data_IF_913883529752
#
_entry.id   IF_913883529752
#
_cell.length_a   1.000
_cell.length_b   1.000
_cell.length_c   1.000
_cell.angle_alpha   90.00
_cell.angle_beta   90.00
_cell.angle_gamma   90.00
#
_symmetry.space_group_name_H-M   'P 1'
#
loop_
_entity.id
_entity.type
_entity.pdbx_description
1 polymer ?
#
# COMPACT_ATOMS: atom_id res chain seq x y z
N UNK A 1 51.04 -7.26 -58.46
CA UNK A 1 49.86 -7.79 -57.45
C UNK A 1 49.18 -6.89 -57.30
N UNK A 2 47.41 -6.62 -57.45
CA UNK A 2 47.09 -5.43 -56.84
C UNK A 2 46.68 -6.07 -55.34
N UNK A 3 46.51 -4.96 -54.34
CA UNK A 3 45.81 -5.61 -53.00
C UNK A 3 44.43 -5.06 -53.65
N UNK A 4 43.65 -5.48 -52.78
CA UNK A 4 42.07 -5.97 -53.01
C UNK A 4 41.48 -5.18 -51.43
N UNK A 5 40.46 -4.32 -52.51
CA UNK A 5 40.10 -2.98 -51.45
C UNK A 5 39.00 -3.85 -50.72
N UNK A 6 38.90 -3.27 -49.23
CA UNK A 6 38.25 -3.56 -48.51
C UNK A 6 36.51 -3.73 -48.82
N UNK A 7 35.71 -4.65 -48.57
CA UNK A 7 33.76 -4.53 -48.91
C UNK A 7 33.23 -4.04 -47.68
N UNK A 8 32.77 -3.11 -48.12
CA UNK A 8 31.33 -2.30 -47.35
C UNK A 8 30.13 -2.80 -46.57
N UNK A 9 30.28 -3.14 -45.61
CA UNK A 9 28.76 -4.33 -45.19
C UNK A 9 27.90 -3.51 -45.33
N UNK A 10 26.60 -3.72 -46.05
CA UNK A 10 25.41 -2.85 -45.79
C UNK A 10 24.15 -3.37 -44.64
N UNK A 11 23.45 -2.30 -43.78
CA UNK A 11 23.18 -2.43 -43.11
C UNK A 11 22.16 -3.39 -43.09
N UNK A 12 21.48 -4.37 -41.89
CA UNK A 12 20.14 -4.87 -42.17
C UNK A 12 19.18 -4.08 -41.62
N UNK A 13 18.19 -4.16 -42.44
CA UNK A 13 17.03 -3.61 -41.95
C UNK A 13 16.45 -4.07 -40.60
N UNK A 14 15.14 -3.43 -40.21
CA UNK A 14 14.99 -3.56 -38.78
C UNK A 14 14.12 -4.87 -39.05
N UNK A 15 13.80 -5.72 -37.94
CA UNK A 15 13.05 -7.35 -38.47
C UNK A 15 11.57 -6.90 -38.37
N UNK A 16 10.69 -7.63 -39.01
CA UNK A 16 9.45 -7.62 -39.82
C UNK A 16 9.16 -8.50 -39.00
N UNK A 17 7.86 -8.22 -37.97
CA UNK A 17 7.30 -8.43 -36.97
C UNK A 17 6.00 -8.83 -37.99
N UNK A 18 5.52 -10.00 -38.15
CA UNK A 18 4.02 -10.43 -38.69
C UNK A 18 3.17 -11.03 -37.19
N UNK A 19 2.18 -9.88 -36.90
CA UNK A 19 1.11 -10.56 -35.97
C UNK A 19 0.19 -11.28 -36.47
N UNK A 20 0.15 -12.84 -35.93
CA UNK A 20 -1.20 -13.67 -36.44
C UNK A 20 -2.16 -13.30 -35.55
N UNK A 21 -3.35 -13.15 -35.75
CA UNK A 21 -4.29 -12.98 -35.17
C UNK A 21 -5.08 -14.39 -35.30
N UNK A 22 -4.84 -15.33 -33.47
CA UNK A 22 -5.85 -16.56 -33.81
C UNK A 22 -7.54 -16.60 -34.38
N UNK A 23 -7.87 -16.54 -35.42
CA UNK A 23 -9.64 -16.55 -35.33
C UNK A 23 -9.92 -17.66 -34.64
N UNK A 24 -10.57 -17.24 -33.58
CA UNK A 24 -11.03 -18.48 -32.57
C UNK A 24 -12.87 -19.03 -33.75
N UNK A 25 -12.58 -19.64 -33.46
CA UNK A 25 -13.66 -20.61 -34.26
C UNK A 25 -15.23 -20.77 -33.54
N UNK A 26 -16.06 -20.24 -34.40
CA UNK A 26 -17.56 -20.25 -33.41
C UNK A 26 -18.20 -21.39 -33.10
N UNK A 27 -17.53 -22.14 -33.28
CA UNK A 27 -17.68 -23.96 -32.38
C UNK A 27 -17.45 -24.46 -31.54
N UNK A 28 -16.96 -23.36 -30.45
CA UNK A 28 -16.54 -23.60 -29.44
C UNK A 28 -17.74 -23.35 -28.04
N UNK A 29 -18.79 -22.77 -27.91
CA UNK A 29 -19.31 -22.15 -27.41
C UNK A 29 -20.59 -23.18 -27.08
N UNK A 30 -20.25 -24.31 -26.47
CA UNK A 30 -21.42 -25.33 -26.41
C UNK A 30 -20.84 -26.35 -25.34
N UNK A 31 -19.80 -26.37 -24.57
CA UNK A 31 -20.10 -26.72 -23.19
C UNK A 31 -20.53 -26.15 -21.67
N UNK A 32 -21.89 -26.19 -21.94
CA UNK A 32 -22.46 -25.53 -20.42
C UNK A 32 -21.36 -25.81 -19.60
N UNK A 33 -20.43 -25.03 -19.08
CA UNK A 33 -20.32 -24.62 -17.17
C UNK A 33 -21.16 -24.42 -16.68
N UNK A 34 -21.97 -25.26 -15.75
CA UNK A 34 -23.40 -25.11 -14.89
C UNK A 34 -22.19 -23.99 -14.03
N UNK A 35 -22.15 -22.37 -14.38
CA UNK A 35 -21.97 -21.50 -13.26
C UNK A 35 -23.13 -21.39 -12.59
N UNK A 36 -22.78 -22.26 -11.53
CA UNK A 36 -23.72 -22.20 -10.17
C UNK A 36 -23.63 -20.64 -9.77
N UNK A 37 -24.59 -20.10 -10.54
CA UNK A 37 -25.21 -18.77 -9.44
C UNK A 37 -25.03 -18.95 -8.44
N UNK A 38 -23.86 -19.69 -7.04
CA UNK A 38 -23.68 -19.26 -6.07
C UNK A 38 -23.57 -18.40 -5.54
N UNK A 39 -24.85 -17.36 -5.08
CA UNK A 39 -24.76 -16.22 -4.20
C UNK A 39 -23.84 -16.05 -3.48
N UNK A 40 -22.50 -15.17 -3.64
CA UNK A 40 -21.82 -14.94 -2.99
C UNK A 40 -22.42 -14.40 -1.80
N UNK A 41 -23.05 -15.09 -0.44
CA UNK A 41 -22.95 -14.63 0.78
C UNK A 41 -22.42 -13.99 1.43
N UNK A 42 -21.70 -12.65 0.90
CA UNK A 42 -21.09 -11.75 1.73
C UNK A 42 -21.50 -11.40 3.35
N UNK A 43 -22.04 -12.04 3.36
CA UNK A 43 -22.89 -11.64 5.19
C UNK A 43 -21.83 -11.57 6.11
N UNK A 44 -21.57 -10.78 6.79
CA UNK A 44 -20.90 -10.73 8.05
C UNK A 44 -21.39 -11.65 9.11
N UNK A 45 -20.78 -12.52 9.63
CA UNK A 45 -21.34 -13.55 10.46
C UNK A 45 -21.67 -12.72 11.75
N UNK A 46 -22.57 -13.05 12.83
CA UNK A 46 -23.48 -12.61 13.66
C UNK A 46 -22.30 -12.41 15.29
N UNK A 47 -21.50 -12.99 15.55
CA UNK A 47 -20.34 -12.73 16.22
C UNK A 47 -19.67 -11.52 15.62
N UNK A 48 -19.20 -11.66 14.50
CA UNK A 48 -18.65 -10.23 14.06
C UNK A 48 -19.02 -8.80 14.44
N UNK A 49 -20.70 -9.13 13.94
CA UNK A 49 -21.86 -8.26 14.19
C UNK A 49 -21.56 -7.38 15.45
N UNK A 50 -21.84 -8.83 16.43
CA UNK A 50 -21.88 -8.51 17.98
C UNK A 50 -20.52 -8.09 18.93
N UNK A 51 -19.64 -8.84 18.16
CA UNK A 51 -18.34 -7.90 18.93
C UNK A 51 -18.30 -6.55 19.01
N UNK A 52 -17.63 -6.06 20.06
CA UNK A 52 -17.45 -4.65 20.70
C UNK A 52 -15.83 -4.41 19.83
N UNK A 53 -15.95 -3.12 19.68
CA UNK A 53 -14.87 -2.31 19.19
C UNK A 53 -13.72 -2.61 20.01
N UNK A 54 -12.31 -2.92 19.35
CA UNK A 54 -11.32 -3.19 20.05
C UNK A 54 -10.74 -1.81 21.07
N UNK A 55 -11.37 -1.38 21.90
CA UNK A 55 -10.99 -0.07 22.32
C UNK A 55 -9.96 -0.44 23.12
N UNK A 56 -9.16 -1.19 23.55
CA UNK A 56 -7.88 -1.67 24.01
C UNK A 56 -6.32 -1.40 23.46
N UNK A 57 -7.11 -1.23 22.01
CA UNK A 57 -5.82 -1.07 21.37
C UNK A 57 -5.67 0.22 20.58
N UNK A 58 -6.68 1.22 21.58
CA UNK A 58 -6.38 2.80 21.42
C UNK A 58 -5.57 3.10 21.98
N UNK A 59 -4.46 3.60 21.18
CA UNK A 59 -3.97 4.82 22.56
C UNK A 59 -4.58 6.14 22.88
N UNK A 60 -4.98 5.92 23.83
CA UNK A 60 -6.03 6.69 24.56
C UNK A 60 -5.28 6.76 26.14
N UNK A 61 -5.38 8.02 26.59
CA UNK A 61 -5.02 8.88 28.13
C UNK A 61 -6.63 7.99 29.00
N UNK A 62 -6.54 7.73 30.48
CA UNK A 62 -7.24 7.48 31.33
C UNK A 62 -8.31 8.72 30.81
N UNK A 63 -8.41 9.95 30.82
CA UNK A 63 -9.85 10.98 30.66
C UNK A 63 -10.13 10.17 29.48
N UNK A 64 -9.90 9.87 28.14
CA UNK A 64 -10.22 9.89 27.00
C UNK A 64 -11.01 8.30 27.05
N UNK A 65 -10.54 7.05 27.93
CA UNK A 65 -11.11 5.93 28.20
C UNK A 65 -12.51 6.13 28.66
N UNK A 66 -12.10 7.41 30.08
CA UNK A 66 -13.54 7.18 30.41
C UNK A 66 -14.39 7.89 29.85
N UNK A 67 -14.28 8.43 29.10
CA UNK A 67 -14.71 9.45 28.33
C UNK A 67 -15.75 8.86 27.35
N UNK A 68 -14.44 7.91 26.82
CA UNK A 68 -15.16 6.48 25.57
C UNK A 68 -16.36 5.53 25.77
N UNK A 69 -15.87 4.99 27.31
CA UNK A 69 -16.81 4.06 27.79
C UNK A 69 -18.14 4.41 28.46
N UNK A 70 -18.34 6.48 28.64
CA UNK A 70 -19.17 7.00 28.94
C UNK A 70 -20.21 7.21 27.62
N UNK A 71 -19.47 7.61 26.54
CA UNK A 71 -20.61 6.83 25.49
C UNK A 71 -20.82 6.21 24.62
N UNK A 72 -20.20 5.35 24.91
CA UNK A 72 -20.59 3.79 24.77
C UNK A 72 -22.22 3.50 25.50
N UNK A 73 -22.05 3.86 26.62
CA UNK A 73 -23.25 3.65 27.03
C UNK A 73 -24.65 4.20 26.99
N UNK A 74 -24.65 5.66 26.26
CA UNK A 74 -25.31 6.15 25.95
C UNK A 74 -25.83 5.87 24.24
N UNK A 75 -25.39 4.69 23.59
CA UNK A 75 -25.63 4.01 21.98
C UNK A 75 -24.88 5.17 21.11
N UNK A 76 -24.27 6.08 21.27
CA UNK A 76 -23.92 7.52 20.81
C UNK A 76 -22.63 6.84 19.19
N UNK A 77 -22.74 5.45 19.33
CA UNK A 77 -21.63 5.18 18.40
C UNK A 77 -22.39 4.97 16.74
N UNK A 78 -21.75 5.80 15.94
CA UNK A 78 -22.56 5.88 14.51
C UNK A 78 -22.32 4.21 14.04
N UNK A 79 -23.58 3.67 13.26
CA UNK A 79 -23.01 2.52 12.59
C UNK A 79 -23.99 2.64 11.65
N UNK A 80 -23.41 2.38 10.32
CA UNK A 80 -23.27 1.97 8.94
C UNK A 80 -23.41 0.34 9.05
N UNK A 81 -24.36 -0.36 8.70
CA UNK A 81 -24.02 -1.20 7.62
C UNK A 81 -24.26 -1.30 6.28
N UNK A 82 -22.89 -1.93 5.91
CA UNK A 82 -22.97 -2.16 3.82
C UNK A 82 -23.84 -3.24 3.60
N UNK A 83 -25.32 -3.45 3.62
CA UNK A 83 -25.83 -4.40 2.73
C UNK A 83 -25.85 -4.54 1.15
N UNK A 84 -26.00 -6.10 1.11
CA UNK A 84 -25.96 -6.32 -0.72
C UNK A 84 -26.69 -5.44 -1.31
N UNK A 85 -27.14 -4.39 -0.73
CA UNK A 85 -28.09 -3.31 -2.02
C UNK A 85 -27.02 -2.30 -2.09
N UNK A 86 -27.18 -1.85 -3.55
CA UNK A 86 -26.15 -0.58 -4.02
C UNK A 86 -26.39 0.69 -3.38
N UNK A 87 -27.74 1.23 -3.26
CA UNK A 87 -27.64 2.37 -2.13
C UNK A 87 -26.57 2.31 -1.07
N UNK A 88 -27.22 1.16 -0.32
CA UNK A 88 -26.24 1.28 0.64
C UNK A 88 -25.24 0.94 0.92
N UNK A 89 -24.51 0.58 -0.22
CA UNK A 89 -23.10 1.05 -0.49
C UNK A 89 -22.73 2.35 -0.96
N UNK A 90 -23.66 3.01 -1.47
CA UNK A 90 -23.28 4.30 -1.72
C UNK A 90 -23.45 5.47 -0.44
N UNK A 91 -23.97 5.09 0.25
CA UNK A 91 -24.42 5.76 1.33
C UNK A 91 -23.21 5.60 2.39
N UNK A 92 -22.49 4.45 2.52
CA UNK A 92 -21.32 3.81 3.19
C UNK A 92 -20.09 4.57 2.61
N UNK A 93 -20.11 4.12 1.34
CA UNK A 93 -18.78 5.16 1.27
C UNK A 93 -19.09 6.63 1.28
N UNK A 94 -19.95 7.32 0.95
CA UNK A 94 -20.60 8.62 1.04
C UNK A 94 -19.94 9.06 2.42
N UNK A 95 -20.55 8.42 3.21
CA UNK A 95 -20.01 8.64 4.91
C UNK A 95 -18.78 8.77 4.93
N UNK A 96 -18.27 7.25 4.69
CA UNK A 96 -16.61 7.26 4.38
C UNK A 96 -15.43 8.68 4.12
N UNK A 97 -16.35 9.05 2.79
CA UNK A 97 -15.41 9.94 2.18
C UNK A 97 -16.28 11.27 2.92
N UNK A 98 -16.99 11.61 3.75
CA UNK A 98 -17.55 12.83 4.26
C UNK A 98 -16.25 12.74 5.69
N UNK A 99 -16.11 11.65 6.57
CA UNK A 99 -15.28 11.57 7.80
C UNK A 99 -13.93 11.61 6.99
N UNK A 100 -13.26 11.48 5.90
CA UNK A 100 -11.75 11.06 5.42
C UNK A 100 -11.45 9.68 5.79
N UNK A 101 -12.31 8.88 5.90
CA UNK A 101 -12.14 7.39 6.47
C UNK A 101 -11.94 6.38 4.94
N UNK A 102 -12.40 6.78 3.64
CA UNK A 102 -12.20 6.57 2.51
C UNK A 102 -10.45 6.25 2.32
N UNK A 103 -9.78 4.91 1.12
CA UNK A 103 -8.94 4.50 1.03
C UNK A 103 -8.19 5.61 0.19
N UNK A 104 -8.54 6.56 -0.20
CA UNK A 104 -7.98 7.98 -1.22
C UNK A 104 -7.37 8.84 -0.43
N UNK A 105 -8.78 9.14 0.70
CA UNK A 105 -8.33 10.26 1.71
C UNK A 105 -7.38 9.89 2.59
N UNK A 106 -7.09 8.31 3.27
CA UNK A 106 -6.34 7.69 4.50
C UNK A 106 -4.95 7.56 3.23
N UNK A 107 -4.55 7.99 2.02
CA UNK A 107 -3.36 8.09 1.61
C UNK A 107 -2.98 9.45 1.44
N UNK A 108 -3.99 10.21 1.65
CA UNK A 108 -3.62 11.79 1.70
C UNK A 108 -2.86 12.42 3.27
N UNK A 109 -1.68 12.65 2.68
CA UNK A 109 -0.85 13.55 4.08
C UNK A 109 -1.77 14.03 5.41
N UNK A 110 -2.51 14.75 4.40
CA UNK A 110 -3.56 15.75 5.32
C UNK A 110 -4.32 14.59 6.21
N UNK A 111 -4.61 13.85 6.21
CA UNK A 111 -5.28 12.84 6.72
C UNK A 111 -4.83 12.41 8.62
N UNK A 112 -5.84 12.63 9.13
CA UNK A 112 -5.06 12.31 10.38
C UNK A 112 -5.73 11.27 11.42
N UNK A 113 -6.18 9.80 10.03
CA UNK A 113 -6.34 8.73 10.79
C UNK A 113 -5.28 7.59 10.45
N UNK A 114 -4.85 7.32 11.68
CA UNK A 114 -3.84 5.75 11.41
C UNK A 114 -4.20 4.99 11.94
N UNK A 115 -4.20 3.86 11.13
CA UNK A 115 -4.51 2.62 11.81
C UNK A 115 -3.67 2.28 13.34
N UNK A 116 -4.75 1.51 14.36
CA UNK A 116 -4.15 1.14 15.38
C UNK A 116 -4.19 -0.53 15.27
N UNK A 117 -5.31 -1.09 15.10
CA UNK A 117 -5.23 -2.18 14.97
C UNK A 117 -6.23 -2.44 13.18
N UNK A 118 -5.62 -3.85 13.48
CA UNK A 118 -6.04 -4.84 12.22
C UNK A 118 -5.97 -6.05 11.76
N UNK A 119 -6.91 -6.57 11.31
CA UNK A 119 -7.05 -7.75 11.23
C UNK A 119 -7.88 -8.93 10.15
N UNK A 120 -7.18 -9.89 9.42
CA UNK A 120 -7.88 -10.29 8.36
C UNK A 120 -8.54 -11.65 8.35
N UNK A 121 -9.06 -12.14 8.16
CA UNK A 121 -9.69 -13.45 8.03
C UNK A 121 -10.21 -13.91 6.52
N UNK A 122 -9.56 -15.39 6.37
CA UNK A 122 -10.20 -15.77 5.16
C UNK A 122 -11.40 -16.34 4.90
N UNK A 123 -12.68 -16.35 4.48
CA UNK A 123 -13.46 -16.76 3.99
C UNK A 123 -13.94 -17.35 2.79
N UNK A 124 -14.62 -18.28 2.45
CA UNK A 124 -15.38 -18.40 1.14
C UNK A 124 -16.03 -17.27 0.59
N UNK A 125 -16.80 -16.59 0.84
CA UNK A 125 -16.31 -14.95 0.27
C UNK A 125 -15.52 -14.48 0.15
N UNK A 126 -14.21 -14.37 -0.11
CA UNK A 126 -13.15 -13.94 0.34
C UNK A 126 -12.75 -12.90 1.24
N UNK A 127 -11.69 -12.46 1.37
CA UNK A 127 -10.85 -12.05 2.27
C UNK A 127 -11.59 -11.15 3.08
N UNK A 128 -12.28 -11.28 4.21
CA UNK A 128 -12.32 -9.85 5.12
C UNK A 128 -11.31 -9.64 6.05
N UNK A 129 -11.52 -8.01 5.81
CA UNK A 129 -10.47 -7.17 7.05
C UNK A 129 -11.36 -6.55 7.52
N UNK A 130 -11.02 -6.16 9.15
CA UNK A 130 -11.41 -5.24 9.85
C UNK A 130 -10.73 -4.23 10.29
N UNK A 131 -10.28 -2.95 10.43
CA UNK A 131 -9.05 -1.81 10.82
C UNK A 131 -10.17 -1.11 11.38
N UNK A 132 -9.23 -0.88 12.95
CA UNK A 132 -9.61 0.18 13.61
C UNK A 132 -8.69 1.58 13.62
N UNK A 133 -9.31 2.92 13.33
CA UNK A 133 -8.54 3.65 12.98
C UNK A 133 -8.84 5.11 14.19
N UNK A 134 -7.74 5.67 14.43
CA UNK A 134 -7.75 6.65 15.65
C UNK A 134 -7.60 7.92 14.58
N UNK A 135 -7.82 8.79 15.23
CA UNK A 135 -7.53 10.34 15.08
C UNK A 135 -6.18 11.18 15.71
N UNK A 136 -5.18 11.46 14.81
CA UNK A 136 -3.67 10.92 15.18
C UNK A 136 -3.79 12.36 16.01
N UNK A 137 -4.50 13.50 16.16
CA UNK A 137 -4.66 14.05 17.46
C UNK A 137 -5.48 13.86 18.79
N UNK A 138 -5.46 12.74 18.82
CA UNK A 138 -6.17 11.95 20.07
C UNK A 138 -5.12 11.42 20.41
N UNK A 139 -3.61 10.94 19.97
CA UNK A 139 -2.50 10.45 20.20
C UNK A 139 -1.15 11.31 21.42
N UNK A 140 -1.87 10.60 22.27
CA UNK A 140 -0.24 11.49 23.14
C UNK A 140 0.73 10.64 23.32
N UNK A 141 1.91 10.95 22.67
CA UNK A 141 3.07 9.99 22.58
C UNK A 141 3.98 10.45 23.90
N UNK A 142 3.40 11.35 24.77
CA UNK A 142 4.47 11.22 26.00
C UNK A 142 3.45 9.99 26.99
N UNK A 143 2.08 9.89 27.08
CA UNK A 143 1.68 8.94 27.32
C UNK A 143 2.30 7.49 27.19
N UNK A 144 2.74 7.00 25.54
CA UNK A 144 2.59 5.87 25.10
C UNK A 144 4.41 5.37 25.50
N UNK A 145 5.38 6.79 26.26
CA UNK A 145 6.38 6.46 26.77
C UNK A 145 7.49 6.84 25.63
N UNK A 146 7.05 6.93 24.84
CA UNK A 146 7.79 7.02 23.10
C UNK A 146 8.41 8.69 23.41
N UNK A 147 9.93 8.93 23.37
CA UNK A 147 10.41 9.99 23.15
C UNK A 147 10.32 10.11 21.98
N UNK A 148 9.57 9.88 20.63
CA UNK A 148 9.59 10.35 19.21
C UNK A 148 8.51 10.01 19.18
N UNK A 149 7.96 11.86 18.63
CA UNK A 149 6.83 11.83 18.34
C UNK A 149 6.42 10.79 16.96
N UNK A 150 5.33 10.40 16.78
CA UNK A 150 4.93 9.51 15.39
C UNK A 150 4.28 10.06 14.54
N UNK A 151 3.11 11.30 14.91
CA UNK A 151 2.04 12.32 14.31
C UNK A 151 2.63 13.61 13.97
N UNK A 152 2.10 14.04 13.09
CA UNK A 152 2.04 15.41 12.26
C UNK A 152 1.53 16.28 13.07
N UNK A 153 0.10 15.97 13.97
CA UNK A 153 -0.34 17.23 14.47
C UNK A 153 -0.21 17.00 16.12
N UNK A 154 -0.50 18.22 16.63
CA UNK A 154 -0.26 18.48 18.31
C UNK A 154 -1.74 17.38 19.06
N UNK A 155 -1.80 16.85 19.78
CA UNK A 155 -1.92 15.92 21.18
C UNK A 155 -3.35 17.12 21.43
N UNK A 156 -4.58 17.07 21.09
CA UNK A 156 -5.95 17.74 21.51
C UNK A 156 -6.94 17.06 22.33
N UNK A 157 -6.72 16.11 22.46
CA UNK A 157 -7.46 14.75 23.39
C UNK A 157 -8.62 14.11 22.38
N UNK A 158 -8.47 14.43 20.77
CA UNK A 158 -9.29 13.87 19.93
C UNK A 158 -10.07 12.69 20.10
N UNK A 159 -11.34 12.67 20.47
CA UNK A 159 -11.96 11.16 20.79
C UNK A 159 -12.16 10.54 19.48
N UNK A 160 -11.73 10.79 18.24
CA UNK A 160 -12.57 10.25 16.88
C UNK A 160 -11.96 8.89 16.81
N UNK A 161 -12.53 8.12 16.27
CA UNK A 161 -12.17 6.95 16.26
C UNK A 161 -13.33 6.29 15.26
N UNK A 162 -12.71 5.18 14.41
CA UNK A 162 -13.43 4.29 13.50
C UNK A 162 -13.16 3.12 13.13
N UNK A 163 -14.20 1.76 13.49
CA UNK A 163 -13.81 1.06 13.25
C UNK A 163 -14.76 0.45 11.78
N UNK A 164 -14.02 -0.12 10.91
CA UNK A 164 -14.11 -0.56 9.55
C UNK A 164 -13.57 -2.05 9.46
N UNK A 165 -15.06 -2.07 8.66
CA UNK A 165 -14.83 -3.95 7.91
C UNK A 165 -15.14 -3.94 6.67
N UNK A 166 -14.24 -4.37 5.95
CA UNK A 166 -14.61 -4.29 4.46
C UNK A 166 -14.06 -5.81 3.57
N UNK A 167 -14.64 -6.12 2.06
CA UNK A 167 -13.78 -7.10 1.82
C UNK A 167 -13.09 -6.65 0.68
N UNK A 168 -11.74 -7.48 0.87
CA UNK A 168 -10.68 -6.85 0.57
C UNK A 168 -10.41 -6.57 -0.73
N UNK A 169 -10.93 -8.18 -1.18
CA UNK A 169 -10.94 -8.24 -2.98
C UNK A 169 -11.76 -7.41 -3.99
N UNK A 170 -12.88 -6.95 -3.34
CA UNK A 170 -13.99 -6.10 -3.85
C UNK A 170 -14.18 -4.63 -3.54
N UNK A 171 -14.03 -4.37 -2.22
CA UNK A 171 -13.22 -3.05 -0.94
C UNK A 171 -15.10 -2.88 -0.98
N UNK A 172 -15.80 -3.94 -0.77
CA UNK A 172 -17.45 -3.44 -0.25
C UNK A 172 -17.07 -3.17 0.97
N UNK A 173 -17.95 -2.42 1.51
CA UNK A 173 -18.19 -2.02 2.86
C UNK A 173 -18.76 -2.90 3.72
N UNK A 174 -18.67 -3.66 4.81
CA UNK A 174 -19.50 -4.12 5.28
C UNK A 174 -20.35 -3.48 7.00
N UNK A 175 -19.32 -2.76 7.40
CA UNK A 175 -19.60 -1.84 8.36
C UNK A 175 -18.63 -1.18 8.46
N UNK A 176 -19.40 0.30 9.06
CA UNK A 176 -18.05 1.64 9.91
C UNK A 176 -18.81 1.85 11.48
N UNK A 177 -18.11 1.70 12.04
CA UNK A 177 -18.65 1.71 13.36
C UNK A 177 -17.81 3.00 14.32
N UNK A 178 -18.07 3.71 15.29
CA UNK A 178 -17.16 4.44 15.96
C UNK A 178 -17.70 5.78 16.46
N UNK A 179 -17.13 6.82 16.97
CA UNK A 179 -17.33 7.69 17.24
C UNK A 179 -16.56 8.82 16.26
N UNK A 180 -17.34 9.61 15.36
CA UNK A 180 -16.61 10.20 14.19
C UNK A 180 -16.21 11.77 14.62
N UNK A 181 -16.63 12.09 15.49
CA UNK A 181 -16.95 13.14 15.38
C UNK A 181 -15.40 13.87 16.08
N UNK A 182 -14.93 15.10 15.41
CA UNK A 182 -13.27 15.80 15.64
C UNK A 182 -14.21 16.50 16.80
N UNK A 183 -13.26 16.98 17.66
CA UNK A 183 -13.34 18.25 18.77
C UNK A 183 -12.60 19.67 18.02
N UNK A 184 -13.56 20.83 17.95
CA UNK A 184 -12.88 22.05 17.66
C UNK A 184 -11.60 22.19 17.79
N UNK A 185 -10.67 21.81 18.60
CA UNK A 185 -9.09 22.06 18.56
C UNK A 185 -8.50 21.08 17.65
N UNK A 186 -9.21 19.69 17.19
CA UNK A 186 -8.61 19.15 15.91
C UNK A 186 -8.69 19.87 14.63
N UNK A 187 -10.38 20.29 14.37
CA UNK A 187 -10.55 20.59 13.40
C UNK A 187 -9.48 21.73 12.98
N UNK A 188 -9.02 22.71 13.87
CA UNK A 188 -8.23 23.99 13.53
C UNK A 188 -6.69 23.56 13.50
N UNK A 189 -6.99 22.65 14.04
CA UNK A 189 -4.87 22.21 14.72
C UNK A 189 -4.66 22.11 13.27
N UNK A 190 -2.95 22.41 13.08
CA UNK A 190 -2.33 22.74 11.63
C UNK A 190 -1.28 21.60 11.84
N UNK A 191 -0.89 20.54 10.90
CA UNK A 191 0.23 20.08 10.84
C UNK A 191 1.60 20.74 11.49
N UNK A 192 1.91 20.17 12.78
CA UNK A 192 3.08 20.56 13.30
C UNK A 192 4.33 20.27 12.99
N UNK A 193 4.28 19.26 11.96
CA UNK A 193 5.08 18.37 11.40
C UNK A 193 4.96 18.15 9.81
N UNK A 194 5.50 18.69 8.94
CA UNK A 194 4.99 18.02 7.42
C UNK A 194 5.65 16.53 7.60
N UNK A 195 4.29 15.65 7.08
CA UNK A 195 4.69 14.51 6.92
C UNK A 195 5.89 14.14 5.95
N UNK A 196 6.49 12.97 5.88
CA UNK A 196 7.90 12.65 4.80
C UNK A 196 7.15 12.46 3.66
N UNK A 197 7.20 13.61 2.88
CA UNK A 197 6.82 13.92 1.44
C UNK A 197 7.13 11.98 0.91
N UNK A 198 6.41 11.84 0.01
CA UNK A 198 7.16 10.09 -0.69
C UNK A 198 8.02 10.76 -1.81
N UNK A 199 9.02 9.99 -2.34
CA UNK A 199 10.08 10.13 -3.11
C UNK A 199 9.19 9.95 -4.39
N UNK A 200 9.56 10.96 -5.61
CA UNK A 200 9.35 11.32 -6.68
C UNK A 200 9.23 9.54 -7.66
N UNK A 201 7.93 8.97 -8.51
CA UNK A 201 8.81 7.93 -8.43
C UNK A 201 9.72 7.85 -10.04
N UNK A 202 10.35 8.61 -10.58
CA UNK A 202 11.10 9.12 -11.65
C UNK A 202 12.74 8.94 -10.86
N UNK A 203 13.04 10.01 -9.48
CA UNK A 203 13.91 9.62 -8.37
C UNK A 203 13.90 7.91 -8.30
N UNK A 204 13.03 7.01 -7.60
CA UNK A 204 13.14 5.99 -7.76
C UNK A 204 13.22 5.10 -8.59
N UNK A 205 12.50 4.82 -9.90
CA UNK A 205 13.24 4.45 -11.02
C UNK A 205 14.43 4.83 -11.42
N UNK A 206 15.22 5.76 -11.01
CA UNK A 206 16.61 6.17 -11.66
C UNK A 206 17.76 5.36 -10.50
N UNK A 207 17.57 5.50 -9.29
CA UNK A 207 17.72 4.62 -7.99
C UNK A 207 17.70 3.17 -7.77
N UNK A 208 16.41 2.93 -8.73
CA UNK A 208 16.18 1.30 -9.10
C UNK A 208 17.30 0.95 -10.34
N UNK A 209 17.32 1.65 -11.04
CA UNK A 209 18.22 1.24 -12.37
C UNK A 209 19.84 1.28 -11.75
N UNK A 210 20.28 2.18 -10.93
CA UNK A 210 21.82 2.38 -10.77
C UNK A 210 22.19 1.29 -9.53
N UNK A 211 20.85 0.52 -8.90
CA UNK A 211 21.05 -0.21 -7.61
C UNK A 211 21.52 -1.64 -8.79
N UNK A 212 20.49 -2.10 -9.99
CA UNK A 212 20.83 -3.04 -10.60
C UNK A 212 22.07 -3.24 -11.39
N UNK A 213 22.64 -1.94 -11.61
CA UNK A 213 23.83 -1.66 -12.14
C UNK A 213 24.87 -2.16 -11.25
N UNK A 214 24.64 -2.31 -9.98
CA UNK A 214 25.36 -2.50 -8.69
C UNK A 214 26.07 -1.15 -8.22
N UNK A 215 25.48 0.08 -8.23
CA UNK A 215 26.12 1.00 -7.68
C UNK A 215 26.55 1.36 -6.32
N UNK A 216 26.64 1.80 -5.52
CA UNK A 216 26.65 1.70 -3.98
C UNK A 216 25.75 3.05 -3.62
N UNK A 217 24.93 2.69 -2.25
CA UNK A 217 24.09 3.97 -2.02
C UNK A 217 24.26 5.14 -2.12
N UNK A 218 25.46 5.29 -1.40
CA UNK A 218 26.78 6.68 -1.57
C UNK A 218 26.46 7.40 -2.79
N UNK A 219 26.90 6.40 -3.77
CA UNK A 219 26.91 7.51 -5.01
C UNK A 219 25.42 7.64 -5.97
N UNK A 220 24.66 6.58 -5.79
CA UNK A 220 22.94 6.59 -5.93
C UNK A 220 22.74 8.04 -5.26
N UNK A 221 22.73 8.16 -4.24
CA UNK A 221 22.59 9.31 -3.18
C UNK A 221 22.82 10.47 -3.76
N UNK A 222 24.20 10.41 -3.85
CA UNK A 222 25.30 11.61 -4.35
C UNK A 222 24.54 11.80 -6.55
N UNK A 223 24.71 11.21 -7.16
CA UNK A 223 23.91 10.99 -8.48
C UNK A 223 22.63 11.80 -8.19
N UNK A 224 21.55 11.61 -7.23
CA UNK A 224 20.64 11.75 -7.46
C UNK A 224 20.36 13.67 -6.78
N UNK A 225 21.13 14.08 -5.70
CA UNK A 225 21.59 15.52 -5.35
C UNK A 225 22.23 16.22 -6.30
N UNK A 226 23.31 15.92 -6.87
CA UNK A 226 23.17 16.47 -7.82
C UNK A 226 22.76 16.29 -10.05
N UNK A 227 21.64 15.71 -9.96
CA UNK A 227 20.59 15.41 -10.99
C UNK A 227 19.71 16.39 -10.58
N UNK A 228 19.13 16.26 -9.15
CA UNK A 228 17.93 17.46 -8.55
C UNK A 228 18.96 18.85 -8.99
N UNK A 229 20.15 19.15 -8.57
CA UNK A 229 21.22 20.21 -8.17
C UNK A 229 20.76 20.89 -9.92
N UNK A 230 21.17 19.82 -10.81
CA UNK A 230 20.67 19.91 -12.26
C UNK A 230 19.87 20.47 -12.69
N UNK A 231 18.47 20.68 -12.02
CA UNK A 231 17.06 20.89 -12.54
C UNK A 231 15.93 19.62 -12.59
N UNK A 232 16.87 18.68 -12.50
CA UNK A 232 16.38 16.93 -12.89
C UNK A 232 15.44 17.17 -14.46
N UNK A 233 16.35 17.53 -15.26
CA UNK A 233 15.85 17.58 -16.66
C UNK A 233 14.60 18.32 -17.43
N UNK A 234 14.27 19.02 -16.28
CA UNK A 234 13.42 20.31 -16.33
C UNK A 234 11.91 19.86 -15.53
N UNK A 235 11.95 18.60 -15.13
CA UNK A 235 10.98 17.66 -14.38
C UNK A 235 10.60 18.27 -12.96
N UNK A 236 11.55 19.49 -12.47
CA UNK A 236 11.73 19.61 -11.12
C UNK A 236 10.91 21.27 -11.25
N UNK A 237 10.02 20.96 -10.83
CA UNK A 237 9.13 22.32 -10.55
C UNK A 237 10.03 23.54 -9.55
N UNK A 238 9.93 24.16 -10.01
CA UNK A 238 11.13 25.96 -9.63
C UNK A 238 10.46 26.76 -8.85
N UNK A 239 9.04 26.14 -8.32
CA UNK A 239 8.72 26.81 -6.92
C UNK A 239 8.28 25.54 -6.22
N UNK A 240 8.35 25.65 -4.79
CA UNK A 240 8.09 24.69 -4.13
C UNK A 240 6.20 24.68 -3.38
N UNK A 241 5.33 25.23 -4.13
CA UNK A 241 4.21 25.01 -3.32
C UNK A 241 3.46 23.96 -3.66
N UNK A 242 4.04 23.19 -4.90
CA UNK A 242 3.17 22.23 -5.50
C UNK A 242 3.93 20.59 -5.15
N UNK A 243 4.86 20.54 -3.82
CA UNK A 243 5.79 19.41 -4.35
C UNK A 243 4.66 18.46 -3.49
N UNK A 244 3.84 17.62 -4.37
CA UNK A 244 3.26 16.33 -3.92
C UNK A 244 4.52 15.54 -3.57
N UNK A 245 5.63 15.17 -4.37
CA UNK A 245 6.69 14.78 -4.22
C UNK A 245 7.85 14.75 -3.49
N UNK A 246 8.96 14.49 -2.82
CA UNK A 246 10.70 14.92 -2.37
C UNK A 246 11.28 14.30 -3.37
N UNK A 247 12.22 14.92 -4.61
CA UNK A 247 13.01 14.89 -5.21
C UNK A 247 14.29 14.17 -4.81
N UNK A 248 14.59 14.78 -3.43
CA UNK A 248 15.76 13.76 -2.99
C UNK A 248 15.62 12.80 -1.93
N UNK A 249 16.39 11.91 -2.42
CA UNK A 249 16.72 10.85 -1.57
C UNK A 249 17.40 10.77 -0.81
N UNK A 250 16.61 10.18 0.67
CA UNK A 250 17.20 10.37 1.87
C UNK A 250 17.73 9.68 2.56
N UNK A 251 18.27 9.00 3.50
CA UNK A 251 19.06 7.89 3.89
C UNK A 251 18.05 6.65 4.56
N UNK A 252 16.96 7.26 5.17
CA UNK A 252 16.03 5.80 5.00
C UNK A 252 14.87 5.77 3.95
N UNK A 253 15.31 6.43 3.10
CA UNK A 253 14.52 5.53 1.85
C UNK A 253 15.20 4.01 1.02
N UNK A 254 16.40 4.28 2.25
CA UNK A 254 17.46 3.10 1.31
C UNK A 254 16.37 1.42 1.46
N UNK A 255 15.63 1.38 2.31
CA UNK A 255 15.25 0.11 3.00
C UNK A 255 13.71 0.57 2.09
N UNK A 256 13.33 1.40 1.46
CA UNK A 256 12.14 0.83 0.61
C UNK A 256 12.70 0.93 -0.49
N UNK A 257 14.11 1.29 -1.06
CA UNK A 257 14.81 1.18 -2.43
C UNK A 257 14.48 -0.80 -2.52
N UNK A 258 15.95 -1.37 -1.53
CA UNK A 258 16.02 -2.20 -1.77
C UNK A 258 14.62 -3.31 -1.66
N UNK A 259 13.83 -2.71 -1.24
CA UNK A 259 12.72 -4.06 -0.74
C UNK A 259 11.59 -4.08 -2.49
N UNK A 260 11.70 -2.56 -2.70
CA UNK A 260 11.24 -2.87 -4.09
C UNK A 260 12.31 -3.38 -5.57
N UNK A 261 14.07 -3.45 -5.26
CA UNK A 261 14.77 -3.74 -5.71
C UNK A 261 14.57 -5.29 -5.65
N UNK A 262 14.77 -6.20 -4.41
CA UNK A 262 14.64 -7.51 -4.12
C UNK A 262 13.19 -7.84 -4.57
N UNK A 263 11.84 -7.14 -4.66
CA UNK A 263 10.44 -7.41 -5.28
C UNK A 263 11.14 -7.90 -6.20
N UNK A 264 11.54 -6.81 -7.41
CA UNK A 264 11.64 -7.04 -8.90
C UNK A 264 12.40 -8.39 -9.54
N UNK A 265 13.29 -8.69 -8.15
CA UNK A 265 13.86 -10.26 -8.93
C UNK A 265 13.36 -10.78 -8.16
N UNK A 266 11.94 -11.30 -8.15
CA UNK A 266 10.98 -12.03 -7.35
C UNK A 266 11.15 -12.30 -5.94
N UNK A 267 12.15 -11.70 -5.15
CA UNK A 267 12.44 -12.13 -3.54
C UNK A 267 11.26 -11.81 -2.32
N UNK A 268 10.68 -12.25 -2.03
CA UNK A 268 9.55 -12.15 -1.37
C UNK A 268 9.97 -12.14 0.22
N UNK A 269 10.09 -10.73 1.02
CA UNK A 269 10.72 -10.09 1.94
C UNK A 269 9.99 -10.73 3.37
N UNK A 270 9.27 -10.93 2.99
CA UNK A 270 8.08 -11.26 4.02
C UNK A 270 8.42 -12.51 4.29
N UNK A 271 9.24 -13.07 3.64
CA UNK A 271 9.34 -14.49 3.97
C UNK A 271 10.82 -14.86 4.48
N UNK A 272 11.07 -16.00 5.43
CA UNK A 272 12.40 -16.17 5.78
C UNK A 272 13.46 -16.33 4.34
N UNK A 273 14.44 -16.06 4.32
CA UNK A 273 15.27 -16.37 3.39
C UNK A 273 15.76 -18.03 2.72
N UNK A 274 14.96 -18.70 3.61
CA UNK A 274 15.87 -20.39 3.03
C UNK A 274 14.00 -20.99 2.42
N UNK A 275 13.46 -20.26 2.66
CA UNK A 275 12.13 -20.54 2.21
C UNK A 275 11.84 -20.08 0.29
N UNK A 276 12.42 -18.84 0.08
CA UNK A 276 12.91 -17.87 -1.21
C UNK A 276 14.04 -18.90 -1.63
N UNK A 277 15.10 -19.38 -1.12
CA UNK A 277 15.76 -20.23 -1.49
C UNK A 277 15.34 -21.98 -2.58
N UNK A 278 14.36 -21.94 -1.17
CA UNK A 278 14.01 -23.50 -1.79
C UNK A 278 13.08 -23.87 -2.79
N UNK A 279 12.05 -22.37 -2.69
CA UNK A 279 11.47 -22.24 -3.58
C UNK A 279 11.66 -21.54 -5.22
N UNK A 280 13.46 -21.19 -4.84
CA UNK A 280 13.81 -21.11 -6.40
C UNK A 280 14.57 -22.48 -6.62
N UNK A 281 15.02 -23.44 -5.99
CA UNK A 281 16.21 -24.67 -6.42
C UNK A 281 14.86 -25.32 -6.44
N UNK A 282 14.06 -25.87 -5.97
CA UNK A 282 12.90 -26.73 -5.93
C UNK A 282 12.09 -26.74 -7.34
N UNK A 283 12.57 -27.65 -8.28
CA UNK A 283 11.72 -28.10 -9.89
C UNK A 283 10.50 -27.74 -9.90
N UNK A 284 9.88 -28.63 -8.68
CA UNK A 284 8.36 -28.48 -8.65
C UNK A 284 7.53 -27.43 -8.01
N UNK A 285 8.37 -26.29 -7.92
CA UNK A 285 8.11 -24.88 -7.10
C UNK A 285 7.63 -24.06 -8.63
N UNK A 286 6.49 -23.47 -8.55
CA UNK A 286 6.38 -22.28 -9.64
C UNK A 286 7.51 -21.64 -9.59
N UNK A 287 7.96 -21.07 -8.67
CA UNK A 287 9.52 -19.94 -8.62
C UNK A 287 10.69 -20.80 -8.61
N UNK A 288 10.55 -21.59 -9.44
CA UNK A 288 12.11 -22.44 -9.59
C UNK A 288 12.99 -21.85 -10.66
N UNK A 289 13.97 -21.27 -10.39
CA UNK A 289 14.78 -20.61 -11.04
C UNK A 289 15.85 -21.40 -11.70
N UNK A 290 15.87 -22.30 -13.11
CA UNK A 290 16.99 -23.41 -13.50
C UNK A 290 18.62 -22.39 -13.79
N UNK A 291 18.70 -21.44 -14.01
CA UNK A 291 20.01 -20.33 -13.62
C UNK A 291 20.60 -20.81 -12.89
N UNK A 292 19.78 -20.27 -11.61
CA UNK A 292 20.49 -20.18 -10.19
C UNK A 292 20.47 -21.61 -9.55
N UNK A 293 20.02 -22.81 -9.81
CA UNK A 293 19.87 -23.75 -9.55
C UNK A 293 21.20 -24.43 -10.02
N UNK A 294 21.16 -24.65 -11.27
CA UNK A 294 22.82 -24.69 -11.96
C UNK A 294 23.83 -24.23 -11.38
N UNK A 295 23.86 -22.76 -11.76
CA UNK A 295 25.02 -22.28 -10.63
C UNK A 295 25.90 -22.55 -9.36
N UNK A 296 24.62 -22.65 -8.48
CA UNK A 296 25.13 -23.44 -7.20
C UNK A 296 25.64 -24.33 -7.09
N UNK A 297 24.97 -25.48 -7.67
CA UNK A 297 25.57 -26.73 -8.04
C UNK A 297 26.87 -26.75 -8.44
N UNK A 298 27.50 -25.62 -9.12
CA UNK A 298 28.72 -25.61 -9.71
C UNK A 298 29.41 -25.00 -8.72
N UNK A 299 29.49 -24.86 -7.56
CA UNK A 299 30.07 -24.55 -6.27
C UNK A 299 30.12 -25.20 -5.17
N UNK A 300 29.38 -25.99 -5.43
CA UNK A 300 29.56 -27.13 -4.60
C UNK A 300 30.65 -28.73 -4.49
N UNK A 301 31.41 -28.42 -5.34
CA UNK A 301 32.46 -28.99 -5.95
C UNK A 301 33.83 -29.20 -5.27
#
# INVERSE_FOLDING_TARGET
MPKDAPKTRKPKGPPQYKVRFATVSENGAAQGRKVSSERENTTVPARSLASDIPLSELWLTQEQKDVINALQIVDWLFCVNGDQEEQSQYDAAACMASHGLDLDSREDKSNRWSVRWSTSTKKDAGRIRRVLLQCDCGYDHRQAGTKKRRTAVDFTGCLAHAEITYVLDTQKILRVRGFLEHNEQCKVALMARIPPLPLHPTVYRQALTLLASGVSLTDIQQRNQEWVKAGGDGLIPKHGRDWKHRWLLQRHDTRSLYRQFSRMHGVKISEQPHINLHEWLDPSSRQYNPTLAAAIFHYSA
#
